data_IF_943730933548
#
_entry.id   IF_943730933548
#
_cell.length_a   1.000
_cell.length_b   1.000
_cell.length_c   1.000
_cell.angle_alpha   90.00
_cell.angle_beta   90.00
_cell.angle_gamma   90.00
#
_symmetry.space_group_name_H-M   'P 1'
#
loop_
_entity.id
_entity.type
_entity.pdbx_description
1 polymer ?
#
# COMPACT_ATOMS: atom_id res chain seq x y z
N UNK A 1 24.39 -2.09 7.76
CA UNK A 1 23.39 -1.25 8.02
C UNK A 1 22.48 -1.48 7.13
N UNK A 2 21.13 -1.58 7.74
CA UNK A 2 20.16 -1.83 6.86
C UNK A 2 19.75 -0.17 6.17
N UNK A 3 19.48 -0.04 4.61
CA UNK A 3 19.15 0.90 3.90
C UNK A 3 17.87 0.88 4.37
N UNK A 4 17.10 2.29 4.88
CA UNK A 4 15.86 2.77 5.28
C UNK A 4 15.84 3.14 3.48
N UNK A 5 14.36 2.32 2.89
CA UNK A 5 13.79 3.02 1.73
C UNK A 5 13.59 4.15 1.77
N UNK A 6 13.80 5.15 1.11
CA UNK A 6 13.99 6.73 0.98
C UNK A 6 12.40 7.30 1.17
N UNK A 7 11.41 6.24 0.91
CA UNK A 7 9.80 7.17 0.64
C UNK A 7 9.26 5.78 1.58
N UNK A 8 8.84 6.06 2.86
CA UNK A 8 7.72 5.45 3.42
C UNK A 8 6.57 6.12 3.22
N UNK A 9 5.48 5.80 2.51
CA UNK A 9 3.95 6.03 2.20
C UNK A 9 3.33 4.93 2.53
N UNK A 10 2.30 5.91 3.72
CA UNK A 10 1.01 5.22 4.25
C UNK A 10 -0.25 4.45 3.21
N UNK A 11 -0.41 3.50 3.48
CA UNK A 11 -1.64 3.12 2.80
C UNK A 11 -3.05 3.78 2.61
N UNK A 12 -3.02 4.56 3.95
CA UNK A 12 -4.40 5.50 4.04
C UNK A 12 -3.74 6.60 2.97
N UNK A 13 -2.84 7.24 3.28
CA UNK A 13 -2.31 8.30 2.15
C UNK A 13 -2.08 7.56 0.64
N UNK A 14 -1.37 6.90 0.46
CA UNK A 14 -1.55 6.15 -1.21
C UNK A 14 -3.23 5.87 -1.72
N UNK A 15 -3.63 5.47 -1.03
CA UNK A 15 -5.29 4.94 -1.74
C UNK A 15 -5.71 6.36 -1.78
N UNK A 16 -5.53 7.58 -1.02
CA UNK A 16 -5.94 8.91 -1.22
C UNK A 16 -5.40 9.69 -2.64
N UNK A 17 -3.88 9.54 -2.39
CA UNK A 17 -2.90 9.94 -3.64
C UNK A 17 -3.48 9.48 -5.00
N UNK A 18 -3.29 8.32 -5.01
CA UNK A 18 -4.06 7.46 -6.23
C UNK A 18 -5.64 7.29 -6.82
N UNK A 19 -6.19 8.58 -5.92
CA UNK A 19 -7.64 8.87 -6.12
C UNK A 19 -8.67 7.90 -6.39
N UNK A 20 -8.93 6.54 -5.29
CA UNK A 20 -9.22 5.65 -4.97
C UNK A 20 -10.59 6.26 -4.06
N UNK A 21 -10.10 6.73 -2.73
CA UNK A 21 -11.14 7.73 -1.79
C UNK A 21 -10.89 9.12 -2.32
N UNK A 22 -12.00 10.11 -1.84
CA UNK A 22 -11.94 11.61 -2.04
C UNK A 22 -11.00 11.73 -1.11
N UNK A 23 -11.09 11.53 0.33
CA UNK A 23 -10.74 11.99 1.30
C UNK A 23 -9.85 11.10 2.40
N UNK A 24 -8.64 11.20 2.81
CA UNK A 24 -7.58 10.41 3.63
C UNK A 24 -8.71 9.88 4.71
N UNK A 25 -9.59 10.98 5.30
CA UNK A 25 -10.35 10.44 6.14
C UNK A 25 -11.45 8.73 5.71
N UNK A 26 -11.99 9.35 4.87
CA UNK A 26 -12.53 8.00 3.82
C UNK A 26 -11.61 6.56 3.69
N UNK A 27 -10.57 6.83 3.27
CA UNK A 27 -9.27 5.79 2.90
C UNK A 27 -9.17 4.77 4.06
N UNK A 28 -9.26 5.97 5.65
CA UNK A 28 -9.04 5.12 6.97
C UNK A 28 -9.99 4.39 7.25
N UNK A 29 -11.19 5.10 7.06
CA UNK A 29 -12.16 3.89 7.29
C UNK A 29 -12.72 2.88 6.72
N UNK A 30 -12.49 3.01 5.72
CA UNK A 30 -12.50 2.29 4.46
C UNK A 30 -11.43 0.92 4.75
N UNK A 31 -10.40 0.86 5.32
CA UNK A 31 -9.17 -0.01 5.94
C UNK A 31 -9.77 -0.45 6.86
N UNK A 32 -10.26 0.48 8.07
CA UNK A 32 -10.81 -0.25 9.30
C UNK A 32 -12.06 -1.10 9.17
N UNK A 33 -12.93 -0.52 8.36
CA UNK A 33 -14.00 -1.23 7.88
C UNK A 33 -13.61 -2.86 7.36
N UNK A 34 -12.60 -3.07 7.30
CA UNK A 34 -11.79 -4.23 6.36
C UNK A 34 -12.51 -4.56 4.84
N UNK A 35 -12.65 -2.73 4.23
CA UNK A 35 -13.13 -3.24 2.97
C UNK A 35 -11.47 -3.00 2.03
N UNK A 36 -10.57 -2.95 2.72
CA UNK A 36 -9.37 -2.37 1.85
C UNK A 36 -8.59 -3.97 2.39
N UNK A 37 -8.15 -4.87 1.40
CA UNK A 37 -7.27 -5.90 1.90
C UNK A 37 -5.83 -5.30 1.06
N UNK A 38 -4.56 -5.70 2.29
CA UNK A 38 -2.96 -5.71 1.44
C UNK A 38 -2.64 -6.95 1.21
N UNK A 39 -1.78 -7.26 0.24
CA UNK A 39 -1.63 -8.91 0.01
C UNK A 39 -2.96 -9.93 0.56
N UNK A 40 -4.06 -9.68 0.05
CA UNK A 40 -5.15 -10.28 0.66
C UNK A 40 -5.60 -10.24 2.10
N UNK A 41 -4.75 -9.62 2.59
CA UNK A 41 -5.38 -9.70 4.41
C UNK A 41 -5.90 -8.06 4.58
N UNK A 42 -5.93 -8.46 6.16
CA UNK A 42 -6.98 -6.67 6.59
C UNK A 42 -5.98 -6.01 7.11
N UNK A 43 -5.84 -4.90 6.49
CA UNK A 43 -4.56 -4.44 6.64
C UNK A 43 -4.82 -2.82 8.08
N UNK A 44 -3.56 -2.30 8.42
CA UNK A 44 -3.94 -0.77 8.73
C UNK A 44 -3.90 -0.03 8.17
N UNK A 45 -4.12 1.22 8.49
CA UNK A 45 -3.95 2.47 7.65
C UNK A 45 -2.93 3.20 7.66
N UNK A 46 -2.24 2.63 8.88
CA UNK A 46 -0.47 3.17 9.14
C UNK A 46 0.63 2.20 8.06
N UNK A 47 0.07 0.91 7.48
CA UNK A 47 0.87 -0.11 6.91
C UNK A 47 1.43 0.81 6.13
N UNK A 48 2.64 0.67 5.47
CA UNK A 48 3.26 0.84 4.79
C UNK A 48 3.53 0.13 3.37
N UNK A 49 2.78 0.74 2.45
CA UNK A 49 2.92 0.28 0.55
C UNK A 49 4.52 -0.09 0.29
N UNK A 50 4.71 -1.04 -0.52
CA UNK A 50 5.54 -1.64 -0.59
C UNK A 50 5.60 -1.33 -2.02
N UNK A 51 6.64 -0.91 -2.94
CA UNK A 51 6.45 -1.09 -4.60
C UNK A 51 6.97 -2.45 -4.77
N UNK A 52 5.88 -3.78 -5.17
CA UNK A 52 6.41 -4.58 -5.56
C UNK A 52 7.09 -4.61 -6.22
N UNK A 53 8.70 -4.54 -6.70
CA UNK A 53 9.04 -4.08 -8.15
C UNK A 53 9.48 -6.45 -8.19
N UNK A 54 8.78 -6.59 -8.66
CA UNK A 54 8.79 -7.96 -9.46
C UNK A 54 9.29 -7.93 -10.57
N UNK A 55 10.55 -7.56 -10.89
CA UNK A 55 11.23 -8.22 -11.60
C UNK A 55 11.50 -9.50 -11.78
N UNK A 56 10.32 -10.11 -13.02
CA UNK A 56 10.21 -11.47 -13.08
C UNK A 56 11.30 -11.34 -14.35
N UNK A 57 12.55 -11.61 -13.97
CA UNK A 57 13.22 -12.04 -15.35
C UNK A 57 13.56 -13.22 -15.58
N UNK A 58 11.90 -13.85 -16.52
CA UNK A 58 12.07 -14.84 -17.03
C UNK A 58 11.83 -14.41 -18.66
N UNK A 59 12.50 -14.96 -19.63
CA UNK A 59 12.06 -16.46 -20.16
C UNK A 59 13.48 -16.56 -21.03
N UNK A 60 14.29 -17.82 -20.86
CA UNK A 60 15.72 -17.91 -21.47
C UNK A 60 15.09 -19.32 -21.22
N UNK A 61 15.21 -20.36 -21.99
CA UNK A 61 15.36 -21.52 -22.01
C UNK A 61 16.07 -22.43 -21.22
#
# INVERSE_FOLDING_TARGET
>A
MKEKPAVEVRLDKWLWAARFYKTRALAREMIEGGKVHYNGQRSKPSKIVELECHAHSAPGK
#
